data_IF_922440163040
#
_entry.id   IF_922440163040
#
_cell.length_a   1.000
_cell.length_b   1.000
_cell.length_c   1.000
_cell.angle_alpha   90.00
_cell.angle_beta   90.00
_cell.angle_gamma   90.00
#
_symmetry.space_group_name_H-M   'P 1'
#
loop_
_entity.id
_entity.type
_entity.pdbx_description
1 polymer ?
#
# COMPACT_ATOMS: atom_id res chain seq x y z
N UNK A 1 -41.49 34.73 -4.45
CA UNK A 1 -41.77 33.68 -3.33
C UNK A 1 -40.83 32.80 -3.04
N UNK A 2 -39.85 33.20 -2.05
CA UNK A 2 -38.44 32.40 -1.58
C UNK A 2 -38.73 31.45 -0.84
N UNK A 3 -39.47 29.86 -1.44
CA UNK A 3 -39.32 28.81 -0.30
C UNK A 3 -37.84 27.78 0.53
N UNK A 4 -37.30 28.43 1.26
CA UNK A 4 -35.78 27.63 1.45
C UNK A 4 -36.53 26.66 2.14
N UNK A 5 -36.12 25.48 1.81
CA UNK A 5 -35.95 24.38 2.63
C UNK A 5 -34.99 24.43 4.17
N UNK A 6 -35.87 25.04 5.25
CA UNK A 6 -35.01 24.88 6.61
C UNK A 6 -35.00 23.19 7.01
N UNK A 7 -33.39 23.08 6.87
CA UNK A 7 -33.11 21.99 7.58
C UNK A 7 -33.19 21.99 8.59
N UNK A 8 -34.28 20.76 9.93
CA UNK A 8 -33.99 20.79 11.23
C UNK A 8 -32.50 20.78 11.75
N UNK A 9 -32.13 21.20 12.60
CA UNK A 9 -30.69 21.37 13.94
C UNK A 9 -29.65 21.73 13.12
N UNK A 10 -29.38 23.67 13.19
CA UNK A 10 -28.29 23.56 13.76
C UNK A 10 -28.38 23.64 15.03
N UNK A 11 -27.62 23.14 15.83
CA UNK A 11 -27.26 22.48 17.17
C UNK A 11 -26.39 22.60 17.48
N UNK A 12 -25.46 23.60 17.89
CA UNK A 12 -23.64 23.96 18.26
C UNK A 12 -23.61 23.21 19.59
N UNK A 13 -24.03 21.97 19.56
CA UNK A 13 -23.61 20.84 20.53
C UNK A 13 -23.13 19.60 19.96
N UNK A 14 -21.49 19.51 20.16
CA UNK A 14 -21.16 18.68 19.55
C UNK A 14 -21.14 17.37 20.35
N UNK A 15 -21.95 17.25 21.65
CA UNK A 15 -22.43 16.51 22.47
C UNK A 15 -23.19 15.48 22.25
N UNK A 16 -24.40 15.95 21.44
CA UNK A 16 -25.49 15.38 20.99
C UNK A 16 -25.82 14.52 19.27
N UNK A 17 -24.50 14.71 18.71
CA UNK A 17 -24.13 13.96 17.32
C UNK A 17 -24.72 12.16 17.61
N UNK A 18 -23.83 12.14 18.43
CA UNK A 18 -23.55 10.82 18.68
C UNK A 18 -24.37 9.99 18.58
N UNK A 19 -25.10 10.68 19.86
CA UNK A 19 -26.42 10.04 20.41
C UNK A 19 -27.91 9.74 19.30
N UNK A 20 -27.64 11.22 18.60
CA UNK A 20 -28.47 11.32 17.60
C UNK A 20 -28.32 9.89 16.36
N UNK A 21 -27.19 10.09 15.55
CA UNK A 21 -26.73 8.70 14.96
C UNK A 21 -26.87 7.42 15.49
N UNK A 22 -26.49 7.21 16.92
CA UNK A 22 -27.04 5.64 17.44
C UNK A 22 -28.11 5.84 17.44
N UNK A 23 -29.46 6.72 17.59
CA UNK A 23 -30.54 6.29 18.17
C UNK A 23 -31.25 5.83 16.38
N UNK A 24 -31.02 6.61 16.18
CA UNK A 24 -31.10 6.26 14.10
C UNK A 24 -30.85 4.81 13.89
N UNK A 25 -29.62 4.85 14.06
CA UNK A 25 -29.07 3.30 13.34
C UNK A 25 -29.86 2.58 14.51
N UNK A 26 -30.39 2.53 15.27
CA UNK A 26 -30.87 1.48 16.29
C UNK A 26 -32.51 1.46 15.92
N UNK A 27 -33.06 2.69 15.22
CA UNK A 27 -34.06 2.60 14.56
C UNK A 27 -34.54 1.97 12.97
N UNK A 28 -33.68 2.03 12.07
CA UNK A 28 -33.43 1.05 11.20
C UNK A 28 -33.06 -0.33 11.15
N UNK A 29 -32.34 -0.72 12.93
CA UNK A 29 -32.55 -2.10 13.40
C UNK A 29 -33.53 -2.54 13.67
N UNK A 30 -34.14 -2.14 14.25
CA UNK A 30 -35.52 -2.44 14.67
C UNK A 30 -36.49 -2.75 13.46
N UNK A 31 -36.59 -2.06 12.39
CA UNK A 31 -36.71 -2.40 11.00
C UNK A 31 -36.72 -3.31 10.73
N UNK A 32 -35.64 -4.47 10.87
CA UNK A 32 -34.53 -5.56 10.09
C UNK A 32 -35.27 -6.55 11.28
N UNK A 33 -36.36 -6.63 12.31
CA UNK A 33 -36.70 -7.55 12.88
C UNK A 33 -35.30 -8.60 13.88
N UNK A 34 -34.01 -7.46 14.00
CA UNK A 34 -33.29 -8.39 14.56
C UNK A 34 -33.16 -8.90 15.85
N UNK A 35 -32.88 -10.37 15.96
CA UNK A 35 -32.97 -10.42 17.57
C UNK A 35 -32.53 -10.26 18.68
N UNK A 36 -33.33 -9.93 20.33
CA UNK A 36 -33.08 -9.13 21.03
C UNK A 36 -31.67 -9.11 21.54
N UNK A 37 -30.59 -10.18 21.46
CA UNK A 37 -28.96 -10.73 21.85
C UNK A 37 -28.37 -9.86 21.10
N UNK A 38 -28.55 -9.59 19.50
CA UNK A 38 -27.37 -8.46 18.77
C UNK A 38 -27.55 -7.42 19.40
N UNK A 39 -28.95 -7.11 19.95
CA UNK A 39 -29.33 -5.49 20.05
C UNK A 39 -28.55 -4.95 21.69
N UNK A 40 -28.47 -5.95 22.68
CA UNK A 40 -27.60 -6.15 23.60
C UNK A 40 -26.22 -6.00 23.05
N UNK A 41 -25.61 -6.66 21.99
CA UNK A 41 -24.29 -6.73 21.76
C UNK A 41 -24.03 -5.52 21.43
N UNK A 42 -24.73 -4.77 20.12
CA UNK A 42 -24.93 -3.21 19.70
C UNK A 42 -24.10 -2.53 20.69
N UNK A 43 -25.52 -1.86 21.66
CA UNK A 43 -25.06 -0.90 22.73
C UNK A 43 -24.44 -1.29 23.74
N UNK A 44 -23.67 -2.53 23.48
CA UNK A 44 -22.44 -2.83 24.83
C UNK A 44 -21.10 -2.36 23.83
N UNK A 45 -21.14 -2.84 22.21
CA UNK A 45 -20.03 -2.29 21.77
C UNK A 45 -20.13 -0.57 21.64
N UNK A 46 -21.32 -0.15 21.44
CA UNK A 46 -20.97 1.60 21.27
C UNK A 46 -20.80 2.24 22.58
N UNK A 47 -21.50 1.93 23.79
CA UNK A 47 -20.63 2.29 24.93
C UNK A 47 -19.30 1.94 25.44
N UNK A 48 -19.05 0.89 24.60
CA UNK A 48 -17.20 0.76 24.56
C UNK A 48 -16.62 1.61 23.97
N UNK A 49 -16.58 2.10 22.37
CA UNK A 49 -16.63 3.03 21.85
C UNK A 49 -16.54 3.98 22.63
N UNK A 50 -17.61 4.74 22.69
CA UNK A 50 -17.61 5.75 23.54
C UNK A 50 -17.01 6.07 24.58
N UNK A 51 -16.42 5.45 25.25
CA UNK A 51 -15.56 5.10 26.17
C UNK A 51 -13.89 5.03 26.31
N UNK A 52 -13.76 4.47 24.83
CA UNK A 52 -12.31 4.60 24.22
C UNK A 52 -12.31 5.80 23.43
N UNK A 53 -13.18 6.76 22.76
CA UNK A 53 -13.11 7.92 21.06
C UNK A 53 -13.18 9.00 23.10
N UNK A 54 -13.97 8.77 24.02
CA UNK A 54 -14.35 10.00 25.03
C UNK A 54 -11.96 9.89 26.03
N UNK A 55 -12.01 8.28 26.01
CA UNK A 55 -10.47 8.46 26.57
C UNK A 55 -9.56 9.01 26.02
N UNK A 56 -9.59 8.76 24.15
CA UNK A 56 -8.63 8.97 23.14
C UNK A 56 -8.44 10.75 23.53
N UNK A 57 -9.71 11.49 22.76
CA UNK A 57 -9.69 12.97 23.21
C UNK A 57 -9.32 13.46 24.53
N UNK A 58 -9.76 13.19 26.00
CA UNK A 58 -9.25 13.60 26.56
C UNK A 58 -7.42 13.77 26.69
N UNK A 59 -6.92 12.77 26.50
CA UNK A 59 -5.15 11.99 26.14
C UNK A 59 -4.80 13.62 25.29
N UNK A 60 -5.46 13.67 23.95
CA UNK A 60 -5.12 14.92 23.08
C UNK A 60 -5.22 16.03 23.48
N UNK A 61 -6.52 16.69 24.28
CA UNK A 61 -6.93 18.22 24.93
C UNK A 61 -5.57 17.65 25.98
N UNK A 62 -5.49 17.02 26.80
CA UNK A 62 -4.44 16.90 27.79
C UNK A 62 -2.82 17.58 27.42
N UNK A 63 -2.32 16.61 26.03
CA UNK A 63 -1.13 16.88 25.42
C UNK A 63 -0.98 18.30 24.98
N UNK A 64 -2.44 18.89 24.31
CA UNK A 64 -2.06 19.78 23.77
C UNK A 64 -2.01 21.23 24.80
N UNK A 65 -2.65 20.86 25.97
CA UNK A 65 -2.60 21.86 27.14
C UNK A 65 -1.42 22.14 27.58
N UNK A 66 -0.24 21.00 27.89
CA UNK A 66 0.70 20.79 28.79
C UNK A 66 1.33 21.49 27.52
N UNK A 67 1.54 21.81 26.48
CA UNK A 67 2.21 22.14 25.10
C UNK A 67 2.55 23.69 25.30
N UNK A 68 1.28 23.98 25.77
CA UNK A 68 0.87 25.67 25.80
C UNK A 68 1.40 26.11 26.34
N UNK A 69 2.20 26.40 27.72
CA UNK A 69 3.25 27.45 28.63
C UNK A 69 4.23 27.24 27.88
N UNK A 70 5.06 28.95 28.37
CA UNK A 70 6.16 29.50 28.13
C UNK A 70 7.44 28.98 28.72
N UNK A 71 8.56 28.51 27.85
CA UNK A 71 9.64 28.47 28.26
C UNK A 71 10.41 29.22 30.14
N UNK A 72 10.20 28.87 30.99
CA UNK A 72 11.22 29.60 31.70
C UNK A 72 11.82 28.52 33.29
N UNK A 73 13.10 28.43 32.91
CA UNK A 73 14.05 27.80 34.28
C UNK A 73 13.73 27.57 35.23
N UNK A 74 13.83 26.30 35.94
CA UNK A 74 14.90 25.85 36.94
C UNK A 74 14.51 24.43 37.69
N UNK A 75 15.59 23.63 37.71
CA UNK A 75 15.99 22.74 38.83
C UNK A 75 14.61 22.15 39.82
N UNK A 76 14.33 20.73 39.84
CA UNK A 76 14.56 19.85 41.15
C UNK A 76 14.47 18.57 40.88
N UNK A 77 15.56 17.89 41.73
CA UNK A 77 15.53 16.72 41.60
C UNK A 77 14.49 15.67 42.75
N UNK A 78 14.28 14.07 42.49
CA UNK A 78 13.89 13.39 43.26
C UNK A 78 12.22 12.74 43.18
N UNK A 79 11.53 11.71 43.26
CA UNK A 79 11.78 10.61 44.07
C UNK A 79 11.36 9.38 43.47
N UNK A 80 11.86 8.41 43.31
CA UNK A 80 11.41 6.85 43.20
C UNK A 80 10.74 6.40 44.07
N UNK A 81 9.31 6.14 43.89
CA UNK A 81 8.45 4.82 45.15
C UNK A 81 7.79 4.14 44.24
N UNK A 82 8.33 2.66 44.13
CA UNK A 82 7.48 0.89 44.03
C UNK A 82 6.21 1.09 44.06
N UNK A 83 5.26 1.06 43.56
CA UNK A 83 3.78 0.02 43.92
C UNK A 83 4.48 -1.20 43.00
N UNK A 84 4.33 -2.56 43.78
CA UNK A 84 4.56 -3.57 42.98
C UNK A 84 3.17 -3.88 44.38
N UNK A 85 1.99 -4.77 43.49
CA UNK A 85 1.07 -5.62 44.30
C UNK A 85 -0.40 -6.11 43.47
N UNK A 86 -0.13 -7.32 42.90
CA UNK A 86 -0.77 -8.37 42.98
C UNK A 86 -1.86 -8.14 41.46
N UNK A 87 -1.82 -8.62 40.34
CA UNK A 87 -3.25 -8.88 39.46
C UNK A 87 -3.01 -10.39 39.22
N UNK A 88 -3.91 -11.05 40.34
CA UNK A 88 -4.28 -12.58 40.47
C UNK A 88 -4.69 -13.31 39.01
N UNK A 89 -4.41 -13.80 38.89
CA UNK A 89 -4.88 -14.41 37.51
C UNK A 89 -6.24 -15.33 37.60
N UNK A 90 -6.86 -15.01 37.13
CA UNK A 90 -8.61 -15.76 36.47
C UNK A 90 -7.82 -16.35 35.74
N UNK A 91 -8.08 -17.98 35.12
CA UNK A 91 -8.17 -18.55 34.54
C UNK A 91 -9.85 -18.74 33.95
N UNK A 92 -9.42 -18.36 32.94
CA UNK A 92 -10.99 -18.38 31.81
C UNK A 92 -10.09 -19.14 31.07
N UNK A 93 -10.30 -20.57 31.14
CA UNK A 93 -9.70 -21.43 30.04
C UNK A 93 -10.99 -21.55 28.89
N UNK A 94 -10.68 -20.59 27.65
CA UNK A 94 -11.58 -20.86 26.50
C UNK A 94 -11.00 -19.52 25.59
N UNK A 95 -10.24 -19.03 25.17
CA UNK A 95 -9.68 -18.66 24.31
C UNK A 95 -8.52 -18.96 23.08
N UNK A 96 -9.59 -19.05 22.01
CA UNK A 96 -8.72 -19.45 20.93
C UNK A 96 -7.60 -18.50 20.62
N UNK A 97 -6.87 -18.89 20.20
CA UNK A 97 -5.12 -18.68 19.71
C UNK A 97 -4.99 -17.12 19.18
N UNK A 98 -6.05 -17.05 19.05
CA UNK A 98 -6.03 -15.43 17.96
C UNK A 98 -6.35 -14.60 19.20
N UNK A 99 -7.55 -14.25 19.93
CA UNK A 99 -6.96 -13.81 21.22
C UNK A 99 -6.31 -13.32 21.87
N UNK A 100 -5.41 -14.31 22.74
CA UNK A 100 -4.50 -14.36 23.28
C UNK A 100 -2.99 -13.58 22.69
N UNK A 101 -3.06 -14.13 21.35
CA UNK A 101 -2.03 -13.52 20.73
C UNK A 101 -2.33 -12.03 20.63
N UNK A 102 -3.66 -11.65 20.31
CA UNK A 102 -3.89 -10.05 20.10
C UNK A 102 -3.18 -9.23 21.46
N UNK A 103 -3.98 -10.16 22.95
CA UNK A 103 -3.45 -9.67 23.62
C UNK A 103 -2.09 -9.29 24.43
N UNK A 104 -1.65 -10.13 24.16
CA UNK A 104 0.03 -9.92 24.12
C UNK A 104 0.64 -8.98 23.14
N UNK A 105 0.17 -8.97 21.76
CA UNK A 105 0.90 -7.91 21.09
C UNK A 105 0.27 -6.67 21.70
N UNK A 106 -0.98 -6.70 22.07
CA UNK A 106 -1.23 -5.35 23.04
C UNK A 106 -0.65 -4.94 24.31
N UNK A 107 -0.06 -5.70 25.01
CA UNK A 107 1.19 -5.86 25.96
C UNK A 107 2.38 -5.13 25.82
N UNK A 108 2.67 -5.90 24.71
CA UNK A 108 4.19 -5.19 23.96
C UNK A 108 3.96 -3.90 23.41
N UNK A 109 3.33 -3.55 23.14
CA UNK A 109 3.01 -1.94 22.47
C UNK A 109 2.55 -1.03 23.64
N UNK A 110 1.74 -1.22 24.85
CA UNK A 110 1.27 -0.58 25.91
C UNK A 110 2.66 -0.13 26.32
N UNK A 111 3.96 -1.43 26.77
CA UNK A 111 5.11 -1.78 27.66
C UNK A 111 5.72 -0.62 26.74
N UNK A 112 6.10 -0.72 25.46
CA UNK A 112 6.90 0.20 24.50
C UNK A 112 6.71 1.69 24.04
N UNK A 113 5.29 1.85 24.41
CA UNK A 113 5.14 3.02 23.99
C UNK A 113 5.78 4.28 23.58
N UNK A 114 6.63 4.33 24.65
CA UNK A 114 7.64 5.74 24.99
C UNK A 114 8.84 4.85 24.06
N UNK A 115 9.36 3.90 23.88
CA UNK A 115 10.35 3.55 23.00
C UNK A 115 10.20 4.18 21.18
N UNK A 116 11.57 4.70 21.02
CA UNK A 116 11.22 5.21 19.76
C UNK A 116 11.38 4.60 18.50
N UNK A 117 12.36 3.32 18.61
CA UNK A 117 12.71 2.46 17.64
C UNK A 117 11.08 1.49 17.54
N UNK A 118 9.80 1.46 18.48
CA UNK A 118 8.52 1.26 18.55
C UNK A 118 8.17 1.81 17.66
N UNK A 119 7.95 3.34 17.89
CA UNK A 119 6.94 4.10 17.86
C UNK A 119 7.30 4.02 16.16
N UNK A 120 8.50 4.25 15.31
CA UNK A 120 9.18 4.66 14.51
C UNK A 120 8.40 3.06 13.39
N UNK A 121 8.58 1.99 13.58
CA UNK A 121 7.89 0.15 13.40
C UNK A 121 6.74 0.77 13.19
N UNK A 122 5.77 1.27 14.32
CA UNK A 122 4.72 1.40 14.25
C UNK A 122 4.02 2.78 13.24
N UNK A 123 4.82 3.09 13.06
CA UNK A 123 4.29 4.50 12.18
C UNK A 123 4.65 4.11 10.77
N UNK A 124 5.35 3.45 10.04
CA UNK A 124 6.12 3.22 9.14
C UNK A 124 4.95 1.89 8.64
N UNK A 125 4.58 0.96 9.72
CA UNK A 125 3.62 -0.14 9.70
C UNK A 125 2.33 0.77 8.55
N UNK A 126 1.65 1.52 9.63
CA UNK A 126 0.43 1.97 9.27
C UNK A 126 0.94 2.86 8.09
N UNK A 127 1.94 3.35 7.83
CA UNK A 127 2.43 4.28 6.28
C UNK A 127 2.33 3.37 5.21
N UNK A 128 2.67 2.20 5.89
CA UNK A 128 2.43 0.55 4.32
C UNK A 128 0.94 0.49 4.36
N UNK A 129 0.43 0.32 5.31
CA UNK A 129 -1.48 -0.24 5.45
C UNK A 129 -1.88 0.74 4.90
N UNK A 130 -1.68 1.65 4.89
CA UNK A 130 -2.13 3.19 4.48
C UNK A 130 -2.62 3.38 2.73
N UNK A 131 -1.12 2.83 2.34
CA UNK A 131 -0.53 3.17 1.10
C UNK A 131 -1.08 2.00 0.37
N UNK A 132 -1.24 0.66 0.87
CA UNK A 132 -1.66 -0.54 0.63
C UNK A 132 -3.29 -0.44 -0.10
N UNK A 133 -4.21 0.20 0.82
CA UNK A 133 -5.16 0.59 1.03
C UNK A 133 -5.75 1.79 -0.13
N UNK A 134 -4.67 2.53 -0.23
CA UNK A 134 -5.00 3.93 -1.22
C UNK A 134 -4.81 2.75 -2.38
N UNK A 135 -4.32 2.36 -2.42
CA UNK A 135 -3.45 1.44 -3.90
C UNK A 135 -4.89 0.66 -4.04
N UNK A 136 -4.98 -0.40 -3.51
CA UNK A 136 -6.49 -0.80 -3.72
C UNK A 136 -7.57 0.00 -4.41
N UNK A 137 -7.81 0.80 -3.61
CA UNK A 137 -8.89 2.08 -4.05
C UNK A 137 -8.54 3.09 -5.50
N UNK A 138 -7.78 2.87 -5.94
CA UNK A 138 -7.07 3.36 -7.40
C UNK A 138 -6.59 4.47 -7.22
N UNK A 139 -6.15 5.04 -5.79
CA UNK A 139 -4.89 6.32 -5.29
C UNK A 139 -3.87 5.64 -5.11
N UNK A 140 -2.78 5.69 -6.07
CA UNK A 140 -1.49 5.23 -6.11
C UNK A 140 -0.42 6.37 -5.43
N UNK A 141 -0.69 7.67 -5.14
CA UNK A 141 -0.33 8.88 -4.57
C UNK A 141 -0.14 7.76 -3.45
N UNK A 142 0.24 7.69 -2.44
CA UNK A 142 0.47 7.53 -0.98
C UNK A 142 1.84 5.91 -1.06
N UNK A 143 1.51 5.54 -2.26
CA UNK A 143 2.25 4.58 -2.56
C UNK A 143 3.53 4.61 -3.28
N UNK A 144 2.95 5.79 -4.26
CA UNK A 144 4.21 6.17 -4.82
C UNK A 144 5.48 7.49 -3.75
N UNK A 145 4.63 7.75 -2.81
CA UNK A 145 5.27 8.65 -1.51
C UNK A 145 6.36 7.76 -0.69
N UNK A 146 5.73 6.59 -0.26
CA UNK A 146 6.42 5.64 0.37
C UNK A 146 7.85 5.49 -0.16
N UNK A 147 7.80 4.83 -2.17
CA UNK A 147 8.24 4.11 -2.78
C UNK A 147 9.51 5.23 -2.78
N UNK A 148 9.62 6.39 -2.78
CA UNK A 148 10.34 7.55 -3.26
C UNK A 148 10.96 7.83 -1.54
N UNK A 149 10.61 7.48 -0.99
CA UNK A 149 11.28 7.56 0.27
C UNK A 149 12.13 6.48 0.75
N UNK A 150 11.76 5.00 0.45
CA UNK A 150 12.52 3.81 0.26
C UNK A 150 13.52 4.03 -0.42
N UNK A 151 13.48 4.49 -1.37
CA UNK A 151 14.45 4.70 -2.89
C UNK A 151 15.57 5.80 -2.18
N UNK A 152 15.17 6.81 -1.78
CA UNK A 152 15.92 8.39 -1.51
C UNK A 152 17.27 7.65 -0.17
N UNK A 153 16.46 6.65 0.94
CA UNK A 153 17.14 6.00 2.03
C UNK A 153 18.81 5.08 1.22
N UNK A 154 18.17 4.41 0.01
CA UNK A 154 19.36 4.17 -0.23
C UNK A 154 21.05 5.07 -0.32
N UNK A 155 21.96 3.99 -0.39
CA UNK A 155 23.25 4.69 -0.75
C UNK A 155 23.32 4.72 -1.86
N UNK A 156 23.97 6.38 -2.37
CA UNK A 156 24.80 6.59 -3.54
C UNK A 156 25.16 5.62 -4.08
N UNK A 157 25.88 4.57 -3.84
CA UNK A 157 27.14 3.80 -4.49
C UNK A 157 25.70 2.76 -5.04
N UNK A 158 24.38 3.14 -4.91
CA UNK A 158 23.51 1.99 -5.77
C UNK A 158 23.13 2.32 -6.82
N UNK A 159 23.17 4.19 -6.79
CA UNK A 159 22.50 4.43 -8.13
C UNK A 159 23.29 4.19 -9.48
N UNK A 160 24.51 3.34 -9.57
CA UNK A 160 24.87 2.97 -10.48
C UNK A 160 24.74 1.18 -10.99
N UNK A 161 24.42 0.86 -10.17
CA UNK A 161 23.69 -0.93 -10.17
C UNK A 161 22.31 -1.36 -10.29
N UNK A 162 21.49 0.04 -9.49
CA UNK A 162 20.17 -0.46 -9.30
C UNK A 162 19.34 -0.82 -10.99
N UNK A 163 18.21 -1.46 -11.12
CA UNK A 163 17.45 -2.22 -12.40
C UNK A 163 16.32 -2.28 -11.39
N UNK A 164 15.84 -3.54 -12.34
CA UNK A 164 13.98 -3.60 -12.22
C UNK A 164 14.19 -4.92 -11.35
N UNK A 165 15.02 -5.78 -11.08
CA UNK A 165 15.26 -6.92 -10.29
C UNK A 165 14.82 -5.95 -8.34
N UNK A 166 16.30 -4.98 -8.85
CA UNK A 166 16.19 -4.38 -7.51
C UNK A 166 14.97 -3.06 -6.85
N UNK A 167 14.49 -2.64 -8.11
CA UNK A 167 13.23 -2.09 -7.72
C UNK A 167 12.02 -2.87 -6.99
N UNK A 168 11.47 -4.46 -7.85
CA UNK A 168 10.75 -4.93 -7.38
C UNK A 168 10.97 -5.38 -5.88
N UNK A 169 12.69 -5.92 -5.74
CA UNK A 169 12.14 -6.08 -3.89
C UNK A 169 11.85 -4.63 -3.30
N UNK A 170 11.99 -3.74 -3.28
CA UNK A 170 11.62 -2.37 -2.88
C UNK A 170 10.43 -2.77 -2.39
N UNK A 171 9.72 -2.69 -3.81
CA UNK A 171 8.40 -2.65 -4.13
C UNK A 171 7.80 -3.95 -3.07
N UNK A 172 8.09 -5.06 -2.87
CA UNK A 172 7.71 -6.04 -2.32
C UNK A 172 7.35 -5.90 -1.06
N UNK A 173 8.86 -4.84 -0.56
CA UNK A 173 8.87 -4.88 0.75
C UNK A 173 8.08 -3.65 1.32
N UNK A 174 7.50 -2.96 0.75
CA UNK A 174 6.71 -1.74 0.67
C UNK A 174 5.32 -2.57 0.58
N UNK A 175 4.74 -3.43 0.34
CA UNK A 175 3.55 -4.64 0.47
C UNK A 175 3.06 -5.52 1.58
N UNK A 176 2.15 -6.09 2.07
CA UNK A 176 1.97 -6.68 3.04
C UNK A 176 2.22 -8.19 2.36
N UNK A 177 3.01 -8.70 3.10
CA UNK A 177 3.33 -10.28 1.77
C UNK A 177 2.19 -11.02 1.60
N UNK A 178 1.32 -11.15 2.65
CA UNK A 178 -0.15 -11.90 2.26
C UNK A 178 -0.65 -11.73 1.41
N UNK A 179 -0.42 -10.40 0.66
CA UNK A 179 -1.08 -9.68 -0.33
C UNK A 179 -0.52 -9.26 -1.48
N UNK A 180 0.77 -9.58 -1.57
CA UNK A 180 2.02 -9.37 -2.46
C UNK A 180 2.29 -10.82 -2.96
N UNK A 181 2.23 -10.95 -4.53
CA UNK A 181 2.65 -12.39 -5.34
C UNK A 181 3.39 -11.91 -6.34
N UNK A 182 4.64 -11.77 -5.93
CA UNK A 182 5.74 -11.32 -7.29
C UNK A 182 5.75 -12.34 -8.35
N UNK A 183 6.09 -11.56 -9.19
CA UNK A 183 6.51 -12.64 -10.51
C UNK A 183 5.25 -13.52 -11.05
N UNK A 184 4.13 -12.73 -11.14
CA UNK A 184 3.00 -13.63 -11.16
C UNK A 184 2.96 -13.90 -12.78
N UNK A 185 2.49 -15.76 -12.34
CA UNK A 185 2.72 -16.64 -13.68
C UNK A 185 1.90 -16.26 -14.82
N UNK A 186 1.58 -16.44 -15.76
CA UNK A 186 0.44 -16.17 -16.41
C UNK A 186 0.92 -17.33 -18.15
N UNK A 187 -0.18 -17.84 -18.60
CA UNK A 187 -0.23 -18.45 -19.95
C UNK A 187 -0.63 -17.46 -20.81
N UNK A 188 0.28 -16.53 -21.29
CA UNK A 188 -0.25 -15.64 -22.72
C UNK A 188 -0.63 -16.07 -24.01
N UNK A 189 0.18 -17.25 -24.32
CA UNK A 189 -0.57 -17.38 -26.17
C UNK A 189 -0.30 -19.01 -25.62
N UNK A 190 -1.19 -19.96 -25.25
CA UNK A 190 -0.87 -21.40 -25.13
C UNK A 190 -0.51 -21.80 -27.20
N UNK A 191 -0.46 -21.23 -28.31
CA UNK A 191 -0.33 -21.57 -29.22
C UNK A 191 1.10 -21.63 -29.90
N UNK A 192 1.50 -20.59 -28.65
CA UNK A 192 2.82 -20.09 -29.46
C UNK A 192 4.35 -21.58 -28.55
N UNK A 193 4.92 -21.94 -29.17
CA UNK A 193 5.92 -22.57 -28.65
C UNK A 193 6.71 -22.07 -27.19
N UNK A 194 7.35 -22.93 -26.30
CA UNK A 194 8.15 -22.49 -25.56
C UNK A 194 9.35 -21.50 -25.82
N UNK A 195 9.32 -20.69 -24.71
CA UNK A 195 10.51 -19.48 -25.08
C UNK A 195 9.91 -18.48 -26.41
N UNK A 196 8.79 -19.26 -26.84
CA UNK A 196 8.70 -17.30 -27.96
C UNK A 196 7.15 -16.90 -27.50
N UNK A 197 7.15 -16.08 -26.25
CA UNK A 197 6.11 -15.40 -25.52
C UNK A 197 4.60 -16.30 -25.05
N UNK A 198 5.17 -17.55 -24.98
CA UNK A 198 4.23 -18.51 -24.70
C UNK A 198 3.41 -18.16 -22.95
N UNK A 199 4.67 -18.09 -22.46
CA UNK A 199 4.37 -17.66 -20.93
C UNK A 199 4.67 -15.79 -20.80
N UNK A 200 4.61 -15.40 -19.51
CA UNK A 200 4.57 -13.98 -19.43
C UNK A 200 4.58 -14.14 -17.71
N UNK A 201 5.25 -12.82 -17.23
CA UNK A 201 5.22 -13.00 -15.68
C UNK A 201 4.99 -11.07 -15.38
N UNK A 202 4.03 -11.03 -14.47
CA UNK A 202 3.58 -9.67 -14.33
C UNK A 202 4.82 -9.47 -13.26
N UNK A 203 5.33 -8.13 -13.04
CA UNK A 203 6.06 -7.80 -11.56
C UNK A 203 5.64 -8.21 -10.24
N UNK A 204 4.17 -7.95 -9.83
CA UNK A 204 4.06 -7.75 -9.06
C UNK A 204 2.27 -7.86 -8.96
N UNK A 205 1.58 -8.78 -8.69
CA UNK A 205 -0.20 -9.28 -8.54
C UNK A 205 -0.36 -8.45 -6.89
N UNK A 206 -1.03 -7.78 -6.54
CA UNK A 206 -1.57 -6.89 -5.64
C UNK A 206 -3.24 -7.81 -4.72
N UNK A 207 -3.16 -8.32 -4.15
CA UNK A 207 -4.47 -8.88 -4.00
C UNK A 207 -5.12 -7.68 -2.57
N UNK A 208 -6.18 -7.84 -3.11
CA UNK A 208 -7.02 -7.14 -1.82
C UNK A 208 -7.60 -8.29 -0.80
N UNK A 209 -7.10 -7.08 0.33
CA UNK A 209 -8.20 -7.85 1.67
C UNK A 209 -9.67 -7.10 1.59
N UNK A 210 -9.79 -5.86 0.92
CA UNK A 210 -11.08 -5.36 1.64
C UNK A 210 -11.17 -5.11 -0.04
N UNK A 211 -12.67 -5.32 -0.44
CA UNK A 211 -13.39 -5.19 -1.74
C UNK A 211 -12.83 -6.65 -2.71
N UNK A 212 -13.43 -6.43 -4.23
CA UNK A 212 -13.22 -7.39 -5.00
C UNK A 212 -11.80 -6.66 -6.15
N UNK A 213 -11.44 -5.63 -5.82
CA UNK A 213 -10.10 -5.00 -6.92
C UNK A 213 -9.22 -5.12 -6.73
N UNK A 214 -8.39 -6.01 -7.60
CA UNK A 214 -7.02 -6.38 -7.00
C UNK A 214 -5.91 -5.31 -7.83
N UNK A 215 -4.81 -5.59 -7.52
CA UNK A 215 -3.85 -4.49 -8.44
C UNK A 215 -2.94 -4.99 -8.97
N UNK A 216 -2.38 -5.00 -10.53
CA UNK A 216 -1.52 -5.06 -10.96
C UNK A 216 -0.14 -4.00 -11.53
N UNK A 217 1.13 -4.26 -10.53
CA UNK A 217 1.77 -2.96 -11.24
C UNK A 217 3.33 -3.78 -12.16
N UNK A 218 3.19 -2.78 -13.13
CA UNK A 218 4.71 -3.77 -14.03
C UNK A 218 5.62 -2.19 -13.71
N UNK A 219 6.66 -2.79 -13.41
CA UNK A 219 7.94 -2.05 -12.85
C UNK A 219 8.79 -1.84 -14.21
N UNK A 220 9.36 -0.57 -14.18
CA UNK A 220 10.19 -0.43 -15.00
C UNK A 220 11.31 0.77 -14.12
N UNK A 221 13.00 0.32 -15.08
CA UNK A 221 13.66 1.09 -13.72
C UNK A 221 14.83 2.06 -14.92
N UNK A 222 15.25 3.10 -14.78
CA UNK A 222 15.85 3.60 -15.98
C UNK A 222 17.19 4.22 -14.89
N UNK A 223 18.42 3.37 -15.32
CA UNK A 223 19.09 3.31 -14.76
C UNK A 223 20.08 4.86 -14.92
N UNK A 224 20.86 6.02 -13.97
CA UNK A 224 21.52 7.09 -14.38
C UNK A 224 22.82 6.72 -15.50
N UNK A 225 23.34 5.61 -15.46
CA UNK A 225 24.21 5.11 -16.20
C UNK A 225 23.92 4.61 -17.96
N UNK A 226 22.68 4.39 -17.88
CA UNK A 226 21.58 3.98 -18.83
C UNK A 226 21.70 5.81 -19.80
N UNK A 227 21.57 6.81 -18.99
CA UNK A 227 20.94 7.77 -19.55
C UNK A 227 22.00 8.31 -19.97
N UNK A 228 23.36 8.49 -19.47
CA UNK A 228 24.33 9.14 -19.53
C UNK A 228 25.86 8.29 -20.56
N UNK A 229 25.47 7.13 -20.66
CA UNK A 229 26.64 6.46 -21.96
C UNK A 229 26.57 7.03 -23.34
N UNK A 230 26.21 7.94 -24.04
CA UNK A 230 26.63 8.94 -25.03
C UNK A 230 27.18 9.88 -24.81
N UNK A 231 27.66 10.14 -23.38
CA UNK A 231 29.04 11.26 -23.22
C UNK A 231 30.05 10.17 -22.55
N UNK A 232 30.88 10.75 -23.28
CA UNK A 232 32.51 9.99 -23.42
C UNK A 232 32.97 9.55 -22.35
N UNK A 233 32.61 9.85 -21.28
CA UNK A 233 33.34 9.44 -19.61
C UNK A 233 32.36 8.49 -18.77
N UNK A 234 32.45 7.50 -18.13
CA UNK A 234 32.09 6.67 -16.92
C UNK A 234 31.66 8.03 -15.93
N UNK A 235 30.53 7.87 -15.43
CA UNK A 235 30.11 8.72 -14.46
C UNK A 235 30.22 8.44 -12.96
N UNK A 236 31.45 9.01 -12.67
CA UNK A 236 31.57 8.41 -10.76
C UNK A 236 30.06 8.86 -10.06
N UNK A 237 30.21 8.59 -8.72
CA UNK A 237 28.46 8.62 -7.88
C UNK A 237 28.59 10.28 -8.10
N UNK A 238 29.46 11.01 -7.91
CA UNK A 238 29.05 12.49 -7.43
C UNK A 238 27.98 12.90 -8.38
N UNK A 239 28.51 12.57 -9.57
CA UNK A 239 28.15 12.87 -10.93
C UNK A 239 26.79 12.47 -11.57
N UNK A 240 26.97 11.19 -10.57
CA UNK A 240 25.25 10.72 -10.84
C UNK A 240 24.43 10.95 -9.67
N UNK A 241 24.70 11.34 -8.78
CA UNK A 241 23.53 11.87 -7.55
C UNK A 241 23.58 13.52 -8.62
N UNK A 242 24.45 14.34 -9.23
CA UNK A 242 23.95 15.47 -9.74
C UNK A 242 23.20 15.57 -11.01
N UNK A 243 23.12 14.25 -11.74
CA UNK A 243 22.07 13.56 -12.85
C UNK A 243 20.96 13.45 -12.37
N UNK A 244 20.51 12.51 -11.10
CA UNK A 244 19.35 12.19 -10.48
C UNK A 244 18.40 13.61 -10.24
N UNK A 245 19.22 14.63 -8.95
CA UNK A 245 18.69 15.67 -9.02
C UNK A 245 18.26 16.39 -9.71
N UNK A 246 18.77 16.62 -11.03
CA UNK A 246 18.46 17.26 -12.10
C UNK A 246 17.22 17.00 -12.31
N UNK A 247 17.41 15.74 -12.87
CA UNK A 247 15.67 14.78 -13.45
C UNK A 247 14.62 14.91 -12.56
N UNK A 248 15.34 14.88 -11.51
CA UNK A 248 14.12 15.34 -10.31
C UNK A 248 12.84 16.83 -10.86
N UNK A 249 13.95 17.75 -11.47
CA UNK A 249 13.19 18.89 -11.79
C UNK A 249 12.39 18.88 -12.99
N UNK A 250 13.12 18.64 -14.09
CA UNK A 250 13.17 18.42 -15.33
C UNK A 250 11.39 18.05 -15.72
N UNK A 251 11.00 18.54 -16.80
CA UNK A 251 9.45 18.65 -17.15
C UNK A 251 9.28 17.34 -17.68
N UNK A 252 8.45 16.56 -17.70
CA UNK A 252 8.04 15.11 -18.15
C UNK A 252 8.24 14.90 -19.68
N UNK A 253 7.58 15.78 -20.57
CA UNK A 253 7.59 15.64 -21.69
C UNK A 253 9.16 15.48 -22.59
N UNK A 254 10.30 16.28 -21.66
CA UNK A 254 11.80 16.32 -21.68
C UNK A 254 12.04 15.22 -21.06
N UNK A 255 11.91 15.05 -20.54
CA UNK A 255 12.65 13.43 -19.54
C UNK A 255 11.72 12.39 -20.42
N UNK A 256 10.53 12.07 -20.67
CA UNK A 256 9.82 11.29 -21.82
C UNK A 256 11.39 10.62 -23.08
N UNK A 257 11.57 11.76 -23.67
CA UNK A 257 11.96 12.15 -24.92
C UNK A 257 13.56 11.68 -24.82
N UNK A 258 13.78 11.63 -23.82
CA UNK A 258 15.88 11.32 -23.26
C UNK A 258 15.86 10.39 -24.04
N UNK A 259 17.09 9.93 -24.55
CA UNK A 259 18.02 8.97 -25.03
C UNK A 259 18.15 7.91 -24.09
N UNK A 260 17.64 6.31 -23.96
CA UNK A 260 18.19 5.81 -23.07
C UNK A 260 18.60 4.62 -23.40
N UNK A 261 19.94 4.45 -22.96
CA UNK A 261 20.97 2.81 -23.72
C UNK A 261 20.57 1.67 -22.68
N UNK A 262 20.54 0.28 -23.48
CA UNK A 262 20.68 -0.74 -22.74
C UNK A 262 21.29 -2.04 -23.11
N UNK A 263 22.03 -2.92 -22.28
CA UNK A 263 22.37 -4.16 -22.97
C UNK A 263 21.48 -5.03 -23.08
N UNK A 264 21.04 -5.26 -24.32
CA UNK A 264 20.14 -6.56 -24.10
C UNK A 264 20.55 -7.83 -24.29
N UNK A 265 20.03 -8.61 -23.41
CA UNK A 265 20.96 -10.32 -23.34
C UNK A 265 20.18 -11.07 -24.77
N UNK A 266 19.12 -11.06 -25.51
CA UNK A 266 18.85 -11.74 -26.36
C UNK A 266 20.08 -11.13 -27.56
N UNK A 267 19.96 -9.75 -28.11
CA UNK A 267 20.24 -9.01 -29.12
C UNK A 267 21.54 -9.29 -28.77
N UNK A 268 22.58 -9.56 -28.01
CA UNK A 268 23.64 -9.46 -27.44
C UNK A 268 24.49 -8.49 -28.03
N UNK A 269 23.63 -7.15 -27.79
CA UNK A 269 24.28 -5.46 -27.91
C UNK A 269 23.64 -4.45 -27.33
N UNK A 270 24.03 -3.17 -27.18
CA UNK A 270 23.25 -2.69 -26.96
C UNK A 270 22.53 -1.70 -27.68
N UNK A 271 21.24 -1.73 -27.14
CA UNK A 271 20.18 -0.94 -27.62
C UNK A 271 19.69 0.23 -27.46
N UNK A 272 19.63 0.99 -28.14
CA UNK A 272 19.15 2.43 -27.80
C UNK A 272 17.31 2.78 -28.00
N UNK A 273 16.93 3.29 -27.19
CA UNK A 273 15.44 3.75 -26.89
C UNK A 273 15.10 4.99 -26.45
N UNK A 274 13.84 5.36 -26.29
CA UNK A 274 13.62 6.69 -24.97
C UNK A 274 13.13 5.95 -23.92
N UNK A 275 13.15 6.79 -23.02
CA UNK A 275 11.86 6.50 -21.92
C UNK A 275 10.74 6.30 -22.01
N UNK A 276 10.21 7.48 -22.90
CA UNK A 276 8.70 7.41 -23.20
C UNK A 276 8.47 6.02 -23.47
N UNK A 277 9.51 5.56 -24.93
CA UNK A 277 9.06 4.55 -25.15
C UNK A 277 9.00 3.03 -24.53
N UNK A 278 9.88 3.00 -23.51
CA UNK A 278 9.76 1.91 -22.12
C UNK A 278 8.74 2.13 -21.14
N UNK A 279 8.50 3.09 -21.43
CA UNK A 279 7.03 3.46 -20.09
C UNK A 279 5.70 3.10 -21.24
N UNK A 280 5.54 3.21 -22.46
CA UNK A 280 4.72 3.03 -23.28
C UNK A 280 4.40 1.33 -23.31
N UNK A 281 5.97 0.58 -23.97
CA UNK A 281 6.19 -0.53 -23.71
C UNK A 281 5.56 -1.20 -22.26
N UNK A 282 5.87 -0.88 -20.99
CA UNK A 282 5.28 -1.22 -20.07
C UNK A 282 3.79 -1.24 -20.16
N UNK A 283 3.27 0.02 -20.35
CA UNK A 283 1.64 -0.31 -20.96
C UNK A 283 0.98 -1.56 -21.47
N UNK A 284 1.52 -1.18 -22.58
CA UNK A 284 1.07 -2.38 -23.24
C UNK A 284 1.33 -3.78 -22.86
N UNK A 285 2.25 -4.37 -22.37
CA UNK A 285 2.40 -5.52 -21.29
C UNK A 285 1.24 -5.74 -20.43
N UNK A 286 1.36 -4.52 -19.61
CA UNK A 286 0.22 -4.48 -18.76
C UNK A 286 -1.04 -4.47 -19.01
N UNK A 287 -1.62 -3.98 -20.13
CA UNK A 287 -2.72 -4.42 -20.54
C UNK A 287 -2.82 -5.64 -21.15
N UNK A 288 -1.82 -6.08 -21.82
CA UNK A 288 -1.97 -7.86 -22.30
C UNK A 288 -2.01 -8.43 -20.84
N UNK A 289 -1.44 -8.45 -19.81
CA UNK A 289 -1.48 -9.35 -18.83
C UNK A 289 -2.73 -9.28 -17.71
N UNK A 290 -3.49 -7.64 -17.17
CA UNK A 290 -4.65 -7.96 -17.22
C UNK A 290 -6.01 -8.18 -17.86
N UNK A 291 -5.53 -8.34 -19.36
CA UNK A 291 -6.55 -9.45 -20.27
C UNK A 291 -6.42 -10.81 -20.12
N UNK A 292 -5.15 -11.20 -19.98
CA UNK A 292 -5.00 -12.66 -19.67
C UNK A 292 -5.25 -13.14 -18.08
N UNK A 293 -4.97 -12.25 -17.22
CA UNK A 293 -5.65 -12.27 -16.02
C UNK A 293 -7.11 -12.45 -15.81
N UNK A 294 -8.26 -12.07 -16.24
CA UNK A 294 -9.22 -11.66 -16.18
C UNK A 294 -9.89 -12.76 -16.96
N UNK A 295 -9.02 -14.07 -17.78
CA UNK A 295 -9.95 -15.37 -18.02
C UNK A 295 -9.57 -16.51 -17.25
N UNK A 296 -9.00 -16.08 -15.93
CA UNK A 296 -9.24 -16.86 -14.71
C UNK A 296 -7.97 -18.32 -14.79
N UNK A 297 -8.00 -18.99 -14.41
CA UNK A 297 -7.15 -20.03 -14.67
C UNK A 297 -6.63 -20.84 -15.34
N UNK A 298 -5.80 -20.76 -16.03
CA UNK A 298 -5.44 -21.64 -17.64
C UNK A 298 -5.55 -23.34 -16.76
N UNK A 299 -6.34 -24.08 -17.52
CA UNK A 299 -6.22 -25.59 -17.43
C UNK A 299 -5.06 -25.87 -17.80
N UNK A 300 -4.23 -25.92 -18.51
CA UNK A 300 -3.14 -26.37 -19.19
C UNK A 300 -1.80 -25.06 -19.97
N UNK A 301 -0.96 -25.87 -20.47
CA UNK A 301 -0.17 -24.46 -21.35
C UNK A 301 -0.83 -24.11 -22.64
N UNK A 302 -2.35 -25.14 -22.91
CA UNK A 302 -2.86 -24.36 -24.73
C UNK A 302 -3.84 -22.94 -23.89
N UNK A 303 -4.13 -22.81 -22.66
CA UNK A 303 -5.84 -21.77 -22.71
C UNK A 303 -4.34 -21.12 -21.91
N UNK A 304 -4.82 -19.70 -22.84
CA UNK A 304 -4.46 -18.46 -21.64
C UNK A 304 -5.25 -18.12 -20.42
N UNK A 305 -4.82 -17.32 -19.43
CA UNK A 305 -5.22 -17.74 -18.02
C UNK A 305 -3.90 -17.84 -17.32
N UNK A 306 -4.13 -17.35 -15.82
CA UNK A 306 -3.53 -17.47 -15.01
C UNK A 306 -2.92 -18.77 -14.65
N UNK A 307 -1.56 -19.17 -14.46
CA UNK A 307 -0.62 -20.12 -14.02
C UNK A 307 0.14 -20.17 -13.17
N UNK A 308 -0.52 -20.17 -11.96
CA UNK A 308 0.39 -19.89 -10.69
C UNK A 308 0.01 -20.68 -9.23
N UNK A 309 0.38 -21.20 -9.11
CA UNK A 309 0.25 -22.49 -7.85
C UNK A 309 -0.04 -21.61 -6.56
N UNK A 310 0.78 -20.69 -6.31
CA UNK A 310 0.06 -19.83 -5.43
C UNK A 310 -1.01 -18.97 -5.19
N UNK A 311 -1.91 -19.32 -5.83
CA UNK A 311 -2.95 -18.31 -6.17
C UNK A 311 -4.51 -19.66 -6.20
N UNK A 312 -5.06 -19.33 -5.66
CA UNK A 312 -6.53 -20.48 -5.90
C UNK A 312 -7.56 -19.38 -6.52
N UNK A 313 -8.05 -19.72 -7.21
CA UNK A 313 -9.21 -18.92 -8.42
C UNK A 313 -10.40 -19.90 -8.22
N UNK A 314 -11.22 -18.58 -8.10
CA UNK A 314 -12.61 -19.52 -8.12
C UNK A 314 -13.60 -18.32 -8.90
N UNK A 315 -15.12 -18.79 -9.33
CA UNK A 315 -16.18 -17.60 -9.89
C UNK A 315 -16.48 -17.12 -8.72
N UNK A 316 -16.97 -15.64 -8.80
CA UNK A 316 -17.56 -14.75 -8.61
C UNK A 316 -17.61 -13.62 -8.89
N UNK A 317 -19.15 -12.84 -8.47
CA UNK A 317 -19.18 -11.93 -9.24
C UNK A 317 -18.50 -10.78 -9.73
N UNK A 318 -19.25 -10.20 -11.09
CA UNK A 318 -17.85 -9.17 -11.34
C UNK A 318 -17.13 -8.28 -10.70
N UNK A 319 -15.93 -8.21 -10.98
CA UNK A 319 -15.04 -6.98 -10.65
C UNK A 319 -13.87 -6.67 -11.36
N UNK A 320 -13.22 -6.02 -10.83
CA UNK A 320 -12.25 -4.92 -11.39
C UNK A 320 -10.81 -5.23 -11.33
N UNK A 321 -10.08 -5.66 -12.04
CA UNK A 321 -8.20 -5.75 -12.24
C UNK A 321 -7.73 -4.13 -12.61
N UNK A 322 -7.34 -3.26 -11.81
CA UNK A 322 -6.93 -2.40 -11.85
C UNK A 322 -5.14 -1.87 -12.11
N UNK A 323 -4.60 -1.55 -12.82
CA UNK A 323 -3.34 -1.60 -13.26
C UNK A 323 -2.49 -0.26 -13.11
N UNK A 324 -1.28 -0.15 -12.71
CA UNK A 324 -0.69 0.92 -12.99
C UNK A 324 0.80 0.23 -13.33
N UNK A 325 1.55 1.15 -14.22
CA UNK A 325 2.65 0.91 -14.57
C UNK A 325 4.03 2.22 -13.70
N UNK A 326 4.73 1.71 -13.15
CA UNK A 326 5.94 2.46 -12.43
C UNK A 326 7.19 2.46 -13.00
N UNK A 327 7.36 3.64 -13.25
CA UNK A 327 8.21 3.92 -13.71
C UNK A 327 9.57 4.92 -13.00
N UNK A 328 10.67 4.35 -12.64
CA UNK A 328 11.58 4.77 -11.36
C UNK A 328 12.49 5.36 -12.47
N UNK A 329 12.93 6.39 -12.33
CA UNK A 329 14.21 7.13 -12.83
C UNK A 329 15.21 7.52 -11.46
N UNK A 330 16.45 7.35 -11.89
CA UNK A 330 17.51 6.87 -11.00
C UNK A 330 16.89 6.35 -9.63
N UNK A 331 17.03 7.46 -8.46
CA UNK A 331 16.34 7.46 -7.10
C UNK A 331 14.98 8.54 -6.92
N UNK A 332 15.39 9.35 -7.63
CA UNK A 332 14.08 10.66 -7.54
C UNK A 332 13.27 10.68 -8.30
N UNK A 333 13.41 10.17 -9.05
CA UNK A 333 12.36 10.80 -10.61
C UNK A 333 11.26 9.37 -10.52
N UNK A 334 10.00 9.74 -10.05
CA UNK A 334 9.05 8.48 -10.71
C UNK A 334 7.99 9.13 -11.32
N UNK A 335 7.75 8.35 -12.54
CA UNK A 335 6.55 8.17 -13.50
C UNK A 335 5.16 7.23 -13.06
N UNK A 336 4.41 7.61 -12.73
CA UNK A 336 3.68 6.35 -13.06
C UNK A 336 2.28 6.48 -14.69
N UNK A 337 1.29 5.54 -14.48
CA UNK A 337 -0.16 5.80 -15.55
C UNK A 337 -0.15 4.18 -14.55
N UNK A 338 -1.97 4.90 -15.07
CA UNK A 338 -3.01 3.81 -15.07
C UNK A 338 -3.46 2.86 -16.31
N UNK A 339 -3.39 1.96 -16.42
CA UNK A 339 -4.25 1.39 -17.90
C UNK A 339 -5.81 0.95 -17.77
N UNK A 340 -6.36 1.26 -18.62
CA UNK A 340 -7.95 0.65 -18.66
C UNK A 340 -8.22 -0.08 -17.29
N UNK A 341 -9.35 -0.03 -16.55
CA UNK A 341 -9.45 -1.57 -15.93
C UNK A 341 -10.42 -2.47 -16.79
N UNK A 342 -10.13 -3.82 -15.95
CA UNK A 342 -10.31 -5.00 -16.87
C UNK A 342 -11.25 -5.70 -15.99
N UNK A 343 -12.61 -6.03 -16.10
CA UNK A 343 -13.64 -6.56 -15.71
C UNK A 343 -13.04 -8.12 -16.09
N UNK A 344 -13.39 -8.88 -14.88
CA UNK A 344 -13.35 -10.30 -14.54
C UNK A 344 -14.58 -10.85 -13.38
N UNK A 345 -14.56 -12.39 -13.61
CA UNK A 345 -15.45 -12.90 -13.03
C UNK A 345 -15.11 -13.68 -11.89
N UNK A 346 -13.78 -13.65 -11.39
CA UNK A 346 -12.98 -14.09 -10.98
C UNK A 346 -11.85 -13.53 -9.80
N UNK A 347 -12.83 -14.66 -7.90
CA UNK A 347 -11.87 -13.89 -7.06
C UNK A 347 -10.17 -14.98 -7.20
N UNK A 348 -9.00 -14.36 -6.39
CA UNK A 348 -8.07 -14.99 -6.38
C UNK A 348 -7.69 -14.57 -4.98
N UNK A 349 -7.44 -15.51 -4.07
CA UNK A 349 -6.89 -15.59 -3.05
C UNK A 349 -5.17 -16.59 -2.62
N UNK A 350 -4.42 -15.96 -2.49
CA UNK A 350 -3.06 -16.63 -1.90
C UNK A 350 -3.49 -17.90 -1.29
N UNK A 351 -2.58 -18.93 -1.59
CA UNK A 351 -2.96 -20.41 -1.39
C UNK A 351 -1.67 -20.51 0.19
#
# INVERSE_FOLDING_TARGET
MNTSKNYPGQNDNWKDLDNTWFTHFLEEVERLDLNKVLKEKINTEHLRYMQYLQTFWQKIIKEYKENLEPINTSNSIKVQVKQKEKLKRVRDDDTTESSEYWKRQSQILEQNKNNLVYRQVIDNALLVISAYESLIEDNIIPFIKILKTSLLLRSRMSLSSANEPVLQVIVENLLPSEYCIPEFSLVINGKKPKGSGRFGYSDIFVLSNIGNNNVILELKYISLVGLNRNQKNNLGANELENLDKLLETENEESILKRPYSYWSKEDKKMNLTTIGEILNNGMNQLSLYMKTISKGRAMNYSSSGVFDERVKISKSNPNKLKGFVILVIGFRRILWRSVDEVTTNYKYNKV
#
